data_IF_702150216365
#
_entry.id   IF_702150216365
#
_cell.length_a   1.000
_cell.length_b   1.000
_cell.length_c   1.000
_cell.angle_alpha   90.00
_cell.angle_beta   90.00
_cell.angle_gamma   90.00
#
_symmetry.space_group_name_H-M   'P 1'
#
loop_
_entity.id
_entity.type
_entity.pdbx_description
1 polymer ?
#
# COMPACT_ATOMS: atom_id res chain seq x y z
N UNK A 1 0.09 -4.42 -4.66
CA UNK A 1 -0.08 -3.73 -3.27
C UNK A 1 1.23 -3.36 -2.60
N UNK A 2 1.86 -2.23 -2.51
CA UNK A 2 2.62 -2.27 -1.99
C UNK A 2 3.11 -3.07 -0.41
N UNK A 3 4.05 -3.13 -0.54
CA UNK A 3 5.02 -3.80 0.82
C UNK A 3 4.74 -3.16 2.17
N UNK A 4 4.48 -3.47 3.41
CA UNK A 4 4.18 -2.34 4.60
C UNK A 4 5.38 -2.12 5.37
N UNK A 5 6.46 -2.89 4.92
CA UNK A 5 7.93 -1.66 5.34
C UNK A 5 7.87 -0.53 4.42
N UNK A 6 7.27 -0.38 3.52
CA UNK A 6 7.49 0.89 2.90
C UNK A 6 6.07 1.84 3.39
N UNK A 7 5.00 1.45 3.57
CA UNK A 7 3.73 1.96 4.25
C UNK A 7 3.86 2.22 5.16
N UNK A 8 4.46 2.04 6.11
CA UNK A 8 5.50 2.25 7.73
C UNK A 8 6.58 3.43 7.10
N UNK A 9 7.20 3.01 6.32
CA UNK A 9 8.16 4.44 5.99
C UNK A 9 7.51 6.03 5.51
N UNK A 10 6.56 5.46 4.71
CA UNK A 10 5.12 6.72 4.32
C UNK A 10 5.02 7.72 5.30
N UNK A 11 4.29 6.88 6.19
CA UNK A 11 3.53 7.11 7.56
C UNK A 11 4.86 7.95 8.02
N UNK A 12 5.79 7.36 8.54
CA UNK A 12 7.01 8.02 9.62
C UNK A 12 7.80 9.06 8.74
N UNK A 13 7.21 9.10 7.40
CA UNK A 13 7.76 10.56 6.92
C UNK A 13 6.73 11.96 6.60
N UNK A 14 5.78 11.28 7.18
CA UNK A 14 4.83 12.30 7.91
C UNK A 14 3.67 12.33 6.63
N UNK A 15 3.43 11.63 6.19
CA UNK A 15 2.50 11.09 4.55
C UNK A 15 0.76 10.85 5.90
N UNK A 16 -0.02 12.38 5.63
CA UNK A 16 -1.18 12.19 6.11
C UNK A 16 -2.33 11.54 5.51
N UNK A 17 -2.83 10.80 5.97
CA UNK A 17 -3.78 9.60 5.06
C UNK A 17 -4.89 10.14 5.03
N UNK A 18 -6.15 10.18 4.66
CA UNK A 18 -7.14 10.29 4.49
C UNK A 18 -7.85 9.31 4.21
N UNK A 19 -9.14 8.32 4.68
CA UNK A 19 -9.37 7.03 5.00
C UNK A 19 -10.67 7.51 3.53
N UNK A 20 -10.83 6.42 3.02
CA UNK A 20 -11.57 6.31 1.92
C UNK A 20 -11.85 4.74 1.48
N UNK A 21 -13.42 4.98 1.20
CA UNK A 21 -13.95 3.61 0.83
C UNK A 21 -12.89 3.08 -0.31
N UNK A 22 -12.59 1.56 -0.47
CA UNK A 22 -11.71 1.06 -1.27
C UNK A 22 -9.77 1.21 -0.91
N UNK A 23 -9.96 1.66 0.17
CA UNK A 23 -8.62 1.88 1.04
C UNK A 23 -7.97 0.94 1.43
N UNK A 24 -7.02 0.24 1.49
CA UNK A 24 -6.51 -0.76 1.79
C UNK A 24 -5.17 -0.55 3.41
N UNK A 25 -5.31 -1.43 4.60
CA UNK A 25 -4.73 -1.53 5.69
C UNK A 25 -3.87 -1.98 5.84
N UNK A 26 -3.25 -2.24 7.09
CA UNK A 26 -2.86 -3.63 7.97
C UNK A 26 -2.54 -3.00 9.41
N UNK A 27 -2.79 -3.74 10.18
CA UNK A 27 -2.92 -3.94 11.66
C UNK A 27 -1.64 -4.74 11.85
N UNK A 28 -0.61 -4.30 12.59
CA UNK A 28 0.60 -4.96 13.08
C UNK A 28 0.56 -4.71 14.05
N UNK A 29 1.28 -5.82 14.83
CA UNK A 29 0.99 -6.41 15.92
C UNK A 29 -0.39 -6.70 16.78
N UNK A 30 -0.97 -7.49 16.11
CA UNK A 30 -2.63 -8.40 16.55
C UNK A 30 -2.22 -9.63 15.97
N UNK A 31 -1.14 -10.33 15.90
CA UNK A 31 -0.63 -11.19 14.74
C UNK A 31 -1.61 -11.71 13.83
N UNK A 32 -1.41 -10.29 13.36
CA UNK A 32 -2.63 -10.14 11.79
C UNK A 32 -1.82 -9.77 10.62
N UNK A 33 -0.45 -9.51 10.74
CA UNK A 33 0.58 -9.05 9.84
C UNK A 33 0.63 -9.42 8.82
N UNK A 34 -0.23 -10.72 8.11
CA UNK A 34 0.12 -11.28 6.68
C UNK A 34 -1.34 -10.62 6.52
N UNK A 35 -2.43 -9.92 7.22
CA UNK A 35 -3.50 -9.54 6.78
C UNK A 35 -3.32 -8.72 6.25
N UNK A 36 -4.70 -8.46 5.15
CA UNK A 36 -4.83 -7.17 4.50
C UNK A 36 -5.99 -6.67 4.83
N UNK A 37 -6.87 -5.56 5.31
CA UNK A 37 -8.05 -5.16 5.34
C UNK A 37 -8.64 -4.10 4.09
N UNK A 38 -9.94 -4.22 4.11
CA UNK A 38 -10.28 -3.17 2.92
C UNK A 38 -11.41 -2.30 3.73
N UNK A 39 -11.25 -1.07 3.37
CA UNK A 39 -12.42 0.03 4.09
C UNK A 39 -13.56 0.22 3.08
N UNK A 40 -14.82 -0.87 3.61
CA UNK A 40 -15.70 -0.97 2.52
C UNK A 40 -16.92 -1.07 3.35
N UNK A 41 -17.75 0.40 2.65
CA UNK A 41 -19.11 0.37 3.08
C UNK A 41 -20.07 -0.85 3.21
N UNK A 42 -19.71 -1.87 1.86
CA UNK A 42 -20.77 -3.03 1.69
C UNK A 42 -19.37 -3.85 1.47
N UNK A 43 -19.70 -4.89 2.19
CA UNK A 43 -18.78 -6.40 1.40
C UNK A 43 -19.68 -7.17 1.03
N UNK A 44 -18.99 -8.11 0.00
CA UNK A 44 -19.85 -8.13 -1.28
C UNK A 44 -18.93 -9.45 -1.66
N UNK A 45 -19.80 -10.77 -1.49
CA UNK A 45 -19.23 -12.11 -1.39
C UNK A 45 -19.66 -13.07 -2.10
N UNK A 46 -18.98 -13.96 -2.63
CA UNK A 46 -19.04 -14.91 -3.42
C UNK A 46 -19.48 -16.36 -2.82
N UNK A 47 -20.42 -16.99 -2.60
CA UNK A 47 -20.92 -18.02 -1.99
C UNK A 47 -21.52 -18.87 -2.72
N UNK A 48 -20.60 -20.47 -2.57
CA UNK A 48 -20.60 -21.44 -3.08
C UNK A 48 -21.74 -22.50 -2.19
N UNK A 49 -23.04 -22.51 -3.15
CA UNK A 49 -24.17 -23.16 -2.55
C UNK A 49 -24.45 -24.44 -3.36
N UNK A 50 -24.90 -25.36 -2.97
CA UNK A 50 -25.37 -26.88 -3.51
C UNK A 50 -26.29 -26.47 -5.05
N UNK A 51 -27.08 -25.02 -4.59
CA UNK A 51 -27.98 -25.42 -5.81
C UNK A 51 -27.16 -23.93 -7.11
N UNK A 52 -25.93 -24.03 -6.49
CA UNK A 52 -25.33 -22.68 -7.58
C UNK A 52 -24.32 -21.27 -6.88
N UNK A 53 -23.51 -21.09 -7.44
CA UNK A 53 -23.17 -19.64 -6.85
C UNK A 53 -24.20 -18.32 -6.71
N UNK A 54 -23.98 -17.93 -5.88
CA UNK A 54 -24.94 -16.63 -5.09
C UNK A 54 -23.36 -15.50 -5.20
N UNK A 55 -24.00 -14.49 -5.21
CA UNK A 55 -23.67 -13.24 -4.82
C UNK A 55 -24.49 -13.01 -3.71
N UNK A 56 -23.58 -13.01 -2.36
CA UNK A 56 -24.14 -12.28 -1.49
C UNK A 56 -23.71 -10.61 -1.00
N UNK A 57 -24.31 -9.82 -0.50
CA UNK A 57 -24.24 -8.86 -0.14
C UNK A 57 -24.88 -8.67 1.12
N UNK A 58 -23.55 -8.31 1.99
CA UNK A 58 -23.31 -8.10 3.08
C UNK A 58 -23.48 -6.73 3.76
N UNK A 59 -24.47 -6.19 4.26
CA UNK A 59 -24.44 -4.70 4.41
C UNK A 59 -24.68 -4.59 6.54
N UNK A 60 -23.55 -4.69 6.82
CA UNK A 60 -23.14 -4.19 8.09
C UNK A 60 -24.75 -4.40 9.01
N UNK A 61 -24.95 -5.16 10.39
CA UNK A 61 -23.21 -5.30 11.61
C UNK A 61 -24.04 -6.40 12.46
N UNK A 62 -23.30 -7.56 12.56
CA UNK A 62 -23.25 -8.50 13.74
C UNK A 62 -21.72 -8.64 13.88
N UNK A 63 -21.24 -7.78 15.39
CA UNK A 63 -19.61 -8.33 15.43
C UNK A 63 -18.80 -8.02 14.56
N UNK A 64 -18.14 -6.68 14.89
CA UNK A 64 -16.90 -6.52 14.72
C UNK A 64 -15.86 -6.01 16.02
N UNK A 65 -14.74 -6.80 15.74
CA UNK A 65 -13.76 -6.98 16.98
C UNK A 65 -13.51 -5.55 17.49
N UNK A 66 -12.93 -5.60 18.62
CA UNK A 66 -13.11 -4.25 19.10
C UNK A 66 -12.53 -2.90 18.79
N UNK A 67 -13.40 -1.91 18.76
CA UNK A 67 -12.86 -0.52 17.84
C UNK A 67 -11.04 -0.54 17.95
N UNK A 68 -10.47 -0.17 16.63
CA UNK A 68 -9.14 0.12 16.87
C UNK A 68 -8.85 1.77 16.77
N UNK A 69 -7.70 2.04 16.99
CA UNK A 69 -7.50 3.51 16.34
C UNK A 69 -7.34 3.49 15.70
N UNK A 70 -7.31 4.59 15.13
CA UNK A 70 -6.97 5.56 13.10
C UNK A 70 -5.42 4.94 13.20
N UNK A 71 -4.70 5.11 14.61
CA UNK A 71 -2.95 5.68 14.41
C UNK A 71 -2.37 4.16 14.60
N UNK A 72 -3.18 3.03 14.90
CA UNK A 72 -2.87 1.57 15.25
C UNK A 72 -2.79 1.01 13.39
N UNK A 73 -3.36 1.83 12.21
CA UNK A 73 -3.98 1.57 11.21
C UNK A 73 -2.71 1.64 10.33
N UNK A 74 -1.91 0.83 8.98
CA UNK A 74 -0.80 1.23 8.51
C UNK A 74 -1.82 1.45 7.43
N UNK A 75 -1.86 2.52 6.44
CA UNK A 75 -2.47 2.41 5.14
C UNK A 75 -1.52 2.10 4.15
N UNK A 76 -1.84 1.11 3.29
CA UNK A 76 -1.14 0.47 2.15
C UNK A 76 -1.94 1.42 0.80
N UNK A 77 -1.36 2.45 0.20
CA UNK A 77 -1.90 3.25 -0.55
C UNK A 77 -1.80 2.12 -2.10
N UNK A 78 -2.76 2.41 -2.81
CA UNK A 78 -2.64 2.10 -4.09
C UNK A 78 -1.53 2.68 -5.14
N UNK A 79 -1.37 1.62 -6.64
CA UNK A 79 -0.85 2.55 -7.54
C UNK A 79 -1.40 4.32 -7.99
N UNK A 80 -2.45 4.53 -7.84
CA UNK A 80 -3.08 5.49 -8.75
C UNK A 80 -3.13 6.55 -7.22
N UNK A 81 -2.89 6.33 -5.98
CA UNK A 81 -3.33 6.90 -5.14
C UNK A 81 -1.63 7.80 -4.93
N UNK A 82 -0.73 6.56 -4.70
CA UNK A 82 0.83 7.34 -4.47
C UNK A 82 0.75 8.10 -6.26
N UNK A 83 0.64 7.95 -7.32
CA UNK A 83 0.90 8.72 -8.16
C UNK A 83 0.46 9.97 -8.51
N UNK A 84 -1.05 10.02 -7.82
CA UNK A 84 -1.33 11.41 -7.04
C UNK A 84 -0.95 11.91 -6.27
N UNK A 85 -0.15 12.01 -5.32
CA UNK A 85 0.85 12.25 -4.43
C UNK A 85 1.91 12.66 -5.01
N UNK A 86 2.59 12.17 -5.72
CA UNK A 86 3.96 12.70 -6.55
C UNK A 86 3.33 13.90 -7.63
N UNK A 87 1.90 13.74 -7.88
CA UNK A 87 1.56 14.98 -9.10
C UNK A 87 2.18 15.27 -10.50
N UNK A 88 2.16 16.67 -10.50
CA UNK A 88 3.08 16.85 -11.98
C UNK A 88 4.24 16.80 -11.55
N UNK A 89 5.09 16.56 -10.88
CA UNK A 89 6.79 15.98 -10.35
C UNK A 89 6.55 14.34 -11.50
N UNK A 90 6.02 13.51 -11.79
CA UNK A 90 6.01 12.01 -11.95
C UNK A 90 5.59 12.37 -13.61
N UNK A 91 6.98 12.12 -14.40
CA UNK A 91 7.27 12.25 -15.51
C UNK A 91 6.92 10.53 -15.95
N UNK A 92 7.61 9.24 -15.73
CA UNK A 92 7.05 8.49 -16.49
C UNK A 92 7.44 7.14 -14.86
N UNK A 93 6.59 5.98 -15.70
CA UNK A 93 7.15 4.44 -14.88
C UNK A 93 8.33 4.39 -16.06
N UNK A 94 9.39 3.63 -15.78
CA UNK A 94 9.96 2.52 -16.55
C UNK A 94 10.15 1.53 -15.95
N UNK A 95 10.24 0.71 -16.51
CA UNK A 95 11.04 -1.08 -16.38
C UNK A 95 12.09 -1.72 -16.92
N UNK A 96 13.00 -1.89 -16.14
CA UNK A 96 14.23 -2.17 -16.65
C UNK A 96 14.80 -3.65 -16.43
N UNK A 97 13.81 -4.45 -17.01
CA UNK A 97 13.81 -5.95 -17.27
C UNK A 97 13.62 -6.71 -15.17
N UNK A 98 15.04 -6.27 -14.95
CA UNK A 98 14.77 -6.78 -13.01
C UNK A 98 14.04 -5.86 -12.49
N UNK A 99 13.37 -4.95 -12.32
CA UNK A 99 12.72 -4.27 -11.95
C UNK A 99 11.65 -2.96 -12.63
N UNK A 100 11.41 -2.21 -11.51
CA UNK A 100 10.84 -0.78 -11.89
C UNK A 100 10.83 0.78 -11.32
N UNK A 101 11.22 1.40 -11.87
CA UNK A 101 11.51 2.92 -11.86
C UNK A 101 10.63 4.39 -11.70
N UNK A 102 10.47 4.77 -11.05
CA UNK A 102 9.85 6.00 -10.93
C UNK A 102 10.50 7.49 -11.50
N UNK A 103 10.59 8.07 -12.74
CA UNK A 103 11.06 9.09 -13.11
C UNK A 103 10.36 10.67 -12.34
N UNK A 104 11.08 10.94 -11.41
CA UNK A 104 10.68 12.12 -11.05
C UNK A 104 11.29 13.38 -10.99
N UNK A 105 10.66 14.85 -11.41
CA UNK A 105 11.43 15.81 -12.03
C UNK A 105 12.93 15.34 -12.76
N UNK A 106 12.83 14.39 -13.48
CA UNK A 106 13.41 14.16 -14.53
C UNK A 106 15.18 13.29 -14.03
N UNK A 107 14.52 12.84 -12.61
CA UNK A 107 15.36 12.22 -11.94
C UNK A 107 15.30 10.60 -11.78
N UNK A 108 16.07 9.39 -12.29
CA UNK A 108 15.03 8.06 -11.67
C UNK A 108 15.08 7.79 -10.17
N UNK A 109 14.42 7.02 -9.82
CA UNK A 109 14.34 7.18 -8.41
C UNK A 109 14.79 5.64 -7.71
N UNK A 110 14.23 4.99 -7.07
CA UNK A 110 14.83 3.73 -6.78
C UNK A 110 14.31 2.60 -7.61
N UNK A 111 15.31 1.42 -7.59
CA UNK A 111 14.66 0.37 -8.32
C UNK A 111 13.49 -0.08 -7.48
N UNK A 112 12.41 -0.92 -8.07
CA UNK A 112 11.79 -1.51 -6.94
C UNK A 112 11.69 -2.80 -7.63
N UNK A 113 10.79 -3.53 -6.75
CA UNK A 113 10.75 -5.36 -7.11
C UNK A 113 8.96 -5.13 -8.43
N UNK A 114 8.35 -4.13 -7.91
CA UNK A 114 6.61 -4.08 -8.19
C UNK A 114 6.77 -2.16 -8.78
N UNK A 115 5.63 -2.43 -9.34
CA UNK A 115 5.25 -0.94 -9.73
C UNK A 115 4.74 0.08 -8.45
N UNK A 116 3.75 -0.43 -7.52
CA UNK A 116 3.36 0.39 -6.36
C UNK A 116 4.23 0.55 -5.43
N UNK A 117 5.87 -0.34 -5.60
CA UNK A 117 6.43 -0.19 -4.75
C UNK A 117 7.73 0.90 -5.19
N UNK A 118 7.81 0.87 -6.57
CA UNK A 118 8.46 2.30 -7.13
C UNK A 118 7.74 4.03 -6.96
N UNK A 119 6.48 3.67 -6.73
CA UNK A 119 5.82 4.99 -6.97
C UNK A 119 5.73 5.06 -5.26
N UNK A 120 5.47 4.28 -4.31
CA UNK A 120 6.03 4.18 -2.74
C UNK A 120 7.38 4.63 -2.32
N UNK A 121 8.04 3.88 -2.96
CA UNK A 121 10.51 5.22 -2.97
C UNK A 121 9.74 6.75 -3.45
N UNK A 122 9.23 6.75 -4.38
CA UNK A 122 9.49 8.24 -5.74
C UNK A 122 8.89 8.76 -4.26
N UNK A 123 7.37 8.55 -3.11
CA UNK A 123 6.77 9.74 -2.60
C UNK A 123 7.88 9.57 -1.99
N UNK A 124 8.39 8.72 -1.04
CA UNK A 124 9.47 8.97 0.12
C UNK A 124 10.62 9.89 -0.60
N UNK A 125 11.45 9.58 -1.07
CA UNK A 125 12.17 10.58 -2.13
C UNK A 125 12.30 11.94 -2.31
N UNK A 126 10.66 12.78 -2.38
CA UNK A 126 10.35 14.12 -2.33
C UNK A 126 10.15 14.17 -1.03
N UNK A 127 9.82 13.54 -0.09
CA UNK A 127 9.28 13.63 1.20
C UNK A 127 10.47 13.83 1.59
N UNK A 128 11.72 12.87 2.06
CA UNK A 128 12.72 13.14 2.74
C UNK A 128 13.86 13.19 2.13
N UNK A 129 13.90 13.57 0.70
CA UNK A 129 15.01 14.06 0.10
C UNK A 129 16.43 13.15 -0.09
N UNK A 130 16.12 11.55 0.26
CA UNK A 130 16.85 10.36 0.46
C UNK A 130 16.42 9.34 -0.04
N UNK A 131 17.17 9.03 -0.75
CA UNK A 131 17.25 7.82 -1.97
C UNK A 131 17.30 6.40 -0.56
N UNK A 132 16.63 5.80 -0.82
CA UNK A 132 16.63 4.42 -0.24
C UNK A 132 17.44 3.75 -0.34
N UNK A 133 18.71 3.86 0.35
CA UNK A 133 20.06 2.44 0.49
C UNK A 133 19.16 1.01 0.11
N UNK A 134 19.48 0.71 -1.22
CA UNK A 134 18.98 -0.70 -1.48
C UNK A 134 19.48 -1.79 -0.23
N UNK A 135 18.45 -2.26 0.62
CA UNK A 135 18.75 -3.48 1.68
C UNK A 135 20.33 -4.11 0.99
N UNK A 136 21.43 -3.99 2.38
CA UNK A 136 22.72 -5.10 1.69
C UNK A 136 21.84 -6.69 1.99
N UNK A 137 22.65 -7.35 0.67
CA UNK A 137 22.28 -9.34 0.93
C UNK A 137 22.93 -9.41 2.44
N UNK A 138 22.33 -9.61 3.44
CA UNK A 138 23.26 -10.28 4.91
C UNK A 138 23.82 -11.60 3.54
N UNK A 139 24.91 -11.52 3.61
CA UNK A 139 25.99 -12.69 3.42
C UNK A 139 26.72 -12.95 4.63
N UNK A 140 26.27 -13.76 5.48
CA UNK A 140 27.07 -14.67 6.62
C UNK A 140 25.85 -15.37 7.55
N UNK A 141 26.44 -16.73 8.03
CA UNK A 141 27.41 -17.12 7.56
C UNK A 141 27.28 -18.97 7.30
#
# INVERSE_FOLDING_TARGET
>A
MIRLDLAIRLRDAGVTWQPATGDHFAIPDRDLDDETFVLSDMIVGIHELPRGTVIGFNGTTEWALDDIERDEAIWLPREDQLRDMLGDAFQRLEHDGDGYRVVVDGQPDVLAASPPDAYAAAVLYRLVGTSPSAGEPTAGS
#
